data_IF_774478024262
#
_entry.id   IF_774478024262
#
_cell.length_a   1.000
_cell.length_b   1.000
_cell.length_c   1.000
_cell.angle_alpha   90.00
_cell.angle_beta   90.00
_cell.angle_gamma   90.00
#
_symmetry.space_group_name_H-M   'P 1'
#
loop_
_entity.id
_entity.type
_entity.pdbx_description
1 polymer ?
#
# COMPACT_ATOMS: atom_id res chain seq x y z
N UNK A 1 -2.84 -8.38 6.49
CA UNK A 1 -2.88 -9.62 5.56
C UNK A 1 -4.39 -10.33 5.75
N UNK A 2 -5.08 -9.65 6.32
CA UNK A 2 -6.80 -9.87 5.87
C UNK A 2 -7.18 -9.96 5.12
N UNK A 3 -6.97 -8.13 4.74
CA UNK A 3 -7.29 -7.45 3.18
C UNK A 3 -6.96 -8.60 1.70
N UNK A 4 -6.07 -8.79 1.69
CA UNK A 4 -5.17 -9.46 0.80
C UNK A 4 -5.98 -11.37 0.35
N UNK A 5 -5.51 -11.74 1.89
CA UNK A 5 -6.66 -13.22 1.84
C UNK A 5 -7.63 -12.95 1.76
N UNK A 6 -8.56 -12.24 2.04
CA UNK A 6 -10.27 -11.79 1.59
C UNK A 6 -9.92 -11.67 0.23
N UNK A 7 -9.29 -10.82 -0.41
CA UNK A 7 -9.47 -10.83 -1.83
C UNK A 7 -9.20 -12.38 -2.48
N UNK A 8 -8.08 -13.10 -2.03
CA UNK A 8 -7.97 -14.20 -2.74
C UNK A 8 -8.72 -15.33 -2.54
N UNK A 9 -9.72 -15.27 -1.85
CA UNK A 9 -10.88 -16.26 -1.08
C UNK A 9 -12.31 -15.96 -2.34
N UNK A 10 -12.53 -14.49 -2.25
CA UNK A 10 -13.72 -14.08 -3.01
C UNK A 10 -13.40 -14.65 -4.41
N UNK A 11 -11.91 -14.50 -4.91
CA UNK A 11 -11.72 -15.40 -6.15
C UNK A 11 -11.54 -17.05 -6.01
N UNK A 12 -11.73 -17.35 -5.22
CA UNK A 12 -11.12 -18.98 -4.68
C UNK A 12 -10.27 -19.49 -5.14
N UNK A 13 -9.30 -18.64 -4.91
CA UNK A 13 -7.79 -19.13 -5.19
C UNK A 13 -7.37 -19.50 -3.80
N UNK A 14 -6.68 -20.66 -4.13
CA UNK A 14 -5.72 -21.28 -3.00
C UNK A 14 -4.72 -20.31 -2.53
N UNK A 15 -4.36 -20.18 -1.71
CA UNK A 15 -2.67 -19.58 -1.46
C UNK A 15 -2.02 -20.38 -0.87
N UNK A 16 -0.72 -20.75 -1.56
CA UNK A 16 0.50 -21.41 -1.07
C UNK A 16 0.77 -21.20 0.09
N UNK A 17 2.48 -20.90 0.56
CA UNK A 17 2.90 -20.40 1.55
C UNK A 17 2.84 -19.13 1.19
N UNK A 18 2.22 -18.56 2.37
CA UNK A 18 2.26 -17.53 2.90
C UNK A 18 3.01 -17.07 4.08
N UNK A 19 3.84 -15.86 4.46
CA UNK A 19 4.78 -15.22 5.29
C UNK A 19 4.42 -14.20 5.30
N UNK A 20 4.23 -13.63 7.25
CA UNK A 20 4.32 -12.03 7.06
C UNK A 20 5.50 -11.63 7.60
N UNK A 21 6.31 -10.49 6.80
CA UNK A 21 7.31 -9.61 7.26
C UNK A 21 6.48 -8.52 8.18
N UNK A 22 7.73 -8.41 8.96
CA UNK A 22 7.37 -7.43 9.85
C UNK A 22 7.85 -5.68 8.77
N UNK A 23 7.80 -5.21 8.08
CA UNK A 23 8.14 -4.04 7.39
C UNK A 23 8.18 -4.66 5.77
N UNK A 24 7.78 -3.56 5.27
CA UNK A 24 7.37 -3.38 3.88
C UNK A 24 9.17 -3.80 2.72
N UNK A 25 9.94 -3.34 3.45
CA UNK A 25 11.03 -3.22 2.81
C UNK A 25 11.78 -4.46 2.93
N UNK A 26 11.78 -5.60 4.15
CA UNK A 26 11.93 -7.01 4.43
C UNK A 26 11.12 -7.41 3.09
N UNK A 27 10.22 -7.34 3.08
CA UNK A 27 8.93 -7.90 1.86
C UNK A 27 10.30 -7.95 0.52
N UNK A 28 10.81 -6.43 0.12
CA UNK A 28 11.05 -6.16 -1.09
C UNK A 28 12.24 -6.82 -1.03
N UNK A 29 12.97 -6.78 -0.03
CA UNK A 29 14.45 -7.71 0.00
C UNK A 29 14.42 -8.70 -0.08
N UNK A 30 12.89 -9.80 0.55
CA UNK A 30 13.02 -11.47 -0.03
C UNK A 30 12.68 -11.18 -1.59
N UNK A 31 11.46 -10.47 -1.99
CA UNK A 31 11.44 -10.86 -3.34
C UNK A 31 12.81 -10.36 -4.52
N UNK A 32 13.21 -9.49 -3.85
CA UNK A 32 14.44 -9.39 -4.93
C UNK A 32 15.40 -10.12 -4.92
N UNK A 33 15.39 -11.01 -3.82
CA UNK A 33 16.56 -12.12 -3.75
C UNK A 33 15.61 -13.66 -4.06
N UNK A 34 14.21 -13.63 -4.60
CA UNK A 34 14.21 -14.50 -5.37
C UNK A 34 12.94 -15.48 -4.37
N UNK A 35 12.92 -15.02 -3.20
CA UNK A 35 12.18 -15.94 -2.48
C UNK A 35 10.63 -15.95 -2.54
N UNK A 36 10.38 -15.23 -3.68
CA UNK A 36 8.89 -15.47 -3.88
C UNK A 36 8.31 -14.09 -4.49
N UNK A 37 7.18 -13.93 -4.32
CA UNK A 37 6.42 -12.93 -4.77
C UNK A 37 5.80 -11.84 -3.61
N UNK A 38 5.04 -10.56 -3.52
CA UNK A 38 5.15 -9.46 -2.63
C UNK A 38 3.59 -8.97 -3.37
N UNK A 39 2.99 -8.27 -2.16
CA UNK A 39 1.42 -7.84 -2.70
C UNK A 39 1.60 -6.55 -1.65
N UNK A 40 1.23 -5.75 -3.02
CA UNK A 40 1.24 -4.14 -1.67
C UNK A 40 -0.28 -3.41 -2.22
N UNK A 41 -0.58 -2.30 -1.13
CA UNK A 41 -1.23 -1.42 -1.47
C UNK A 41 -0.71 -0.17 -2.11
N UNK A 42 0.34 -0.01 -2.05
CA UNK A 42 1.49 1.10 -1.89
C UNK A 42 2.16 0.74 -3.48
N UNK A 43 2.25 1.46 -4.53
CA UNK A 43 3.07 1.19 -5.81
C UNK A 43 4.58 1.99 -5.19
N UNK A 44 5.57 1.46 -4.47
CA UNK A 44 7.04 2.34 -4.27
C UNK A 44 7.44 3.17 -5.10
N UNK A 45 8.08 4.10 -4.86
CA UNK A 45 8.68 5.33 -5.97
C UNK A 45 9.75 4.60 -6.83
N UNK A 46 10.52 3.23 -6.36
CA UNK A 46 11.56 2.92 -6.96
C UNK A 46 11.05 1.58 -7.47
N UNK A 47 12.01 1.06 -7.94
CA UNK A 47 12.13 -1.03 -8.38
C UNK A 47 13.06 -1.06 -8.37
N UNK A 48 13.63 -0.39 -7.00
CA UNK A 48 15.27 -1.12 -6.21
C UNK A 48 15.44 -1.23 -4.67
N UNK A 49 15.41 -2.90 -4.41
CA UNK A 49 14.91 -2.58 -3.23
C UNK A 49 16.26 -2.31 -2.21
N UNK A 50 16.70 -2.00 -1.19
CA UNK A 50 17.86 -1.40 -0.24
C UNK A 50 19.61 -1.96 -0.47
N UNK A 51 19.56 -3.16 -0.79
CA UNK A 51 20.43 -3.58 -1.71
C UNK A 51 20.63 -3.94 -3.10
N UNK A 52 20.10 -2.52 -3.59
CA UNK A 52 20.51 -2.13 -4.79
C UNK A 52 19.81 -3.38 -6.15
N UNK A 53 18.95 -4.16 -5.73
CA UNK A 53 18.35 -5.67 -6.12
C UNK A 53 17.19 -4.73 -7.56
N UNK A 54 17.00 -5.20 -8.31
CA UNK A 54 16.16 -4.73 -9.30
C UNK A 54 14.32 -5.27 -8.43
N UNK A 55 13.70 -4.92 -9.11
CA UNK A 55 12.17 -4.97 -8.80
C UNK A 55 11.19 -5.47 -9.78
N UNK A 56 10.64 -6.25 -10.07
CA UNK A 56 9.47 -5.87 -11.43
C UNK A 56 7.80 -5.77 -10.52
N UNK A 57 7.75 -4.74 -10.57
CA UNK A 57 6.44 -4.19 -10.08
C UNK A 57 4.70 -4.11 -10.85
N UNK A 58 4.09 -5.16 -10.69
CA UNK A 58 3.00 -5.31 -12.11
C UNK A 58 1.85 -5.08 -11.13
N UNK A 59 0.70 -4.03 -11.80
CA UNK A 59 -0.47 -4.06 -11.17
C UNK A 59 -1.54 -4.37 -11.41
N UNK A 60 -2.53 -5.23 -10.52
CA UNK A 60 -3.18 -5.75 -10.74
C UNK A 60 -4.49 -5.30 -11.39
N UNK A 61 -4.95 -5.69 -12.42
CA UNK A 61 -5.99 -5.16 -13.36
C UNK A 61 -7.52 -5.30 -12.78
N UNK A 62 -7.48 -5.91 -11.37
CA UNK A 62 -8.84 -6.09 -11.27
C UNK A 62 -8.99 -6.31 -9.60
N UNK A 63 -8.22 -5.52 -9.23
CA UNK A 63 -8.17 -5.25 -7.36
C UNK A 63 -9.43 -4.42 -7.22
N UNK A 64 -10.95 -4.78 -6.57
CA UNK A 64 -11.47 -3.95 -6.02
C UNK A 64 -10.94 -2.65 -5.34
N UNK A 65 -12.06 -1.82 -5.59
CA UNK A 65 -11.99 -0.20 -5.33
C UNK A 65 -10.68 0.14 -4.20
N UNK A 66 -9.66 0.53 -4.64
CA UNK A 66 -8.52 1.33 -4.02
C UNK A 66 -9.11 1.46 -2.18
N UNK A 67 -8.33 1.07 -1.53
CA UNK A 67 -8.52 1.70 -0.29
C UNK A 67 -8.24 3.05 -0.22
N UNK A 68 -8.92 3.75 0.47
CA UNK A 68 -8.95 4.82 0.74
C UNK A 68 -8.18 5.82 1.39
N UNK A 69 -8.00 6.64 1.19
CA UNK A 69 -6.90 7.61 2.47
C UNK A 69 -7.80 8.19 2.93
N UNK A 70 -8.46 8.30 4.37
CA UNK A 70 -9.11 8.93 5.44
C UNK A 70 -8.73 10.03 6.38
N UNK A 71 -8.59 11.31 6.53
CA UNK A 71 -8.95 11.96 7.71
C UNK A 71 -9.20 11.26 8.99
N UNK A 72 -9.10 10.45 10.01
CA UNK A 72 -9.63 9.99 10.90
C UNK A 72 -9.56 11.17 12.26
N UNK A 73 -10.68 11.45 13.11
CA UNK A 73 -10.66 12.29 14.40
C UNK A 73 -11.57 11.66 14.90
N UNK A 74 -11.92 11.94 16.39
CA UNK A 74 -13.32 11.59 17.55
C UNK A 74 -14.25 12.31 17.46
N UNK A 75 -13.78 13.29 16.86
CA UNK A 75 -15.37 14.28 16.62
C UNK A 75 -14.75 15.79 16.40
N UNK A 76 -15.61 17.18 15.66
CA UNK A 76 -15.41 18.14 15.58
C UNK A 76 -15.38 19.02 16.90
N UNK A 77 -15.55 19.13 18.18
CA UNK A 77 -15.62 19.30 19.30
C UNK A 77 -13.78 18.90 19.42
N UNK A 78 -13.27 18.13 19.33
CA UNK A 78 -12.17 17.57 20.03
C UNK A 78 -11.19 18.39 19.30
N UNK A 79 -11.17 18.76 17.81
CA UNK A 79 -10.31 18.65 17.04
C UNK A 79 -9.50 20.37 17.75
N UNK A 80 -8.69 20.54 17.79
CA UNK A 80 -7.85 21.85 17.82
C UNK A 80 -8.25 22.45 16.79
N UNK A 81 -7.43 24.18 16.62
CA UNK A 81 -7.53 25.13 15.68
C UNK A 81 -7.04 24.29 14.65
N UNK A 82 -5.69 24.30 15.01
CA UNK A 82 -4.74 23.48 14.18
C UNK A 82 -5.02 22.13 13.01
N UNK A 83 -5.84 21.19 14.26
CA UNK A 83 -5.98 20.16 13.24
C UNK A 83 -7.69 20.01 12.57
N UNK A 84 -8.55 21.18 12.76
CA UNK A 84 -9.45 22.11 11.80
C UNK A 84 -8.61 22.04 10.77
N UNK A 85 -7.49 23.08 10.78
CA UNK A 85 -7.00 23.47 9.58
C UNK A 85 -5.90 22.23 8.52
N UNK A 86 -6.07 21.42 9.55
CA UNK A 86 -5.36 20.49 8.95
C UNK A 86 -5.79 19.58 7.85
N UNK A 87 -7.43 19.35 8.66
CA UNK A 87 -7.89 18.29 7.83
C UNK A 87 -8.69 19.06 6.73
N UNK A 88 -9.39 20.48 6.99
CA UNK A 88 -9.80 21.13 5.85
C UNK A 88 -9.14 20.94 4.49
N UNK A 89 -7.36 21.45 4.79
CA UNK A 89 -6.71 21.77 3.74
C UNK A 89 -6.12 19.79 2.86
N UNK A 90 -6.36 19.33 3.62
CA UNK A 90 -5.95 17.45 3.68
C UNK A 90 -7.36 17.23 2.70
N UNK A 91 -8.47 17.54 2.66
CA UNK A 91 -9.82 16.97 2.13
C UNK A 91 -9.27 17.75 0.67
N UNK A 92 -9.51 19.14 1.04
CA UNK A 92 -9.62 19.76 -0.42
C UNK A 92 -8.26 19.74 -1.49
N UNK A 93 -6.93 18.95 -0.87
CA UNK A 93 -5.86 18.89 -1.39
C UNK A 93 -5.81 17.68 -2.31
N UNK A 94 -5.64 17.52 -3.94
CA UNK A 94 -4.96 16.22 -4.66
C UNK A 94 -3.67 16.23 -3.94
N UNK A 95 -3.49 14.84 -3.38
CA UNK A 95 -2.54 14.05 -3.32
C UNK A 95 -2.67 13.33 -4.05
N UNK A 96 -1.76 13.58 -5.27
CA UNK A 96 -1.52 12.73 -6.55
C UNK A 96 -0.45 12.17 -6.42
N UNK A 97 -0.53 10.56 -6.68
CA UNK A 97 1.15 10.05 -7.13
C UNK A 97 1.66 10.76 -8.63
N UNK A 98 2.67 11.21 -8.30
CA UNK A 98 3.11 11.39 -9.17
C UNK A 98 3.52 10.23 -10.46
N UNK A 99 3.46 10.21 -11.75
CA UNK A 99 3.52 9.05 -12.62
C UNK A 99 4.89 8.53 -12.61
N UNK A 100 5.02 7.15 -12.48
CA UNK A 100 6.42 6.36 -12.63
C UNK A 100 7.10 6.42 -13.55
N UNK A 101 7.91 7.27 -13.71
CA UNK A 101 8.98 7.70 -15.20
C UNK A 101 9.46 6.23 -15.42
N UNK A 102 9.35 5.96 -16.72
CA UNK A 102 10.06 4.19 -17.64
C UNK A 102 11.27 4.53 -17.24
#
# INVERSE_FOLDING_TARGET
MDYFLDMFRRQRLELGETQKVSSFEMQRGLVAGGWGVGLSCVRPWSDTSYDGSALVCRLLEHVEKSQRIVVAHLGEKTLSAAGRRFRETAVRSTFADEPSRS
#
